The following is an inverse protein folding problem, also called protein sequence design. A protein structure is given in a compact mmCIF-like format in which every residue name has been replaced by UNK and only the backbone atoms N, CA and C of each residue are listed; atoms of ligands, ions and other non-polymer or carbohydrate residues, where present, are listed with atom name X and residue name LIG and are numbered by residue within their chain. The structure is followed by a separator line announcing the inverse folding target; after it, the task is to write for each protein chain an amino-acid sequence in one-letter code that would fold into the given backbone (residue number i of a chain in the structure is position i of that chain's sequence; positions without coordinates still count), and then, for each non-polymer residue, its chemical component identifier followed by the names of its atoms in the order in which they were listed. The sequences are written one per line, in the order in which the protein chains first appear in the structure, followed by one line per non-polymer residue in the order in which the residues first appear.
data_IF_680893287068
#
_entry.id   IF_680893287068
#
_cell.length_a   1.000
_cell.length_b   1.000
_cell.length_c   1.000
_cell.angle_alpha   90.00
_cell.angle_beta   90.00
_cell.angle_gamma   90.00
#
_symmetry.space_group_name_H-M   'P 1'
#
loop_
_entity.id
_entity.type
_entity.pdbx_description
1 polymer ?
#
# COMPACT_ATOMS: atom_id res chain seq x y z
N UNK A 1 16.16 -16.96 -26.94
CA UNK A 1 14.81 -16.77 -27.49
C UNK A 1 14.23 -15.35 -26.82
N UNK A 2 14.35 -14.42 -28.06
CA UNK A 2 14.52 -13.17 -27.87
C UNK A 2 12.74 -12.49 -27.69
N UNK A 3 12.50 -12.05 -26.80
CA UNK A 3 10.51 -11.58 -26.87
C UNK A 3 11.14 -10.57 -27.82
N UNK A 4 9.57 -10.27 -28.25
CA UNK A 4 9.59 -9.27 -29.17
C UNK A 4 9.41 -7.79 -28.62
N UNK A 5 9.34 -7.35 -29.37
CA UNK A 5 9.77 -5.78 -28.71
C UNK A 5 7.78 -5.35 -28.25
N UNK A 6 7.02 -5.44 -28.77
CA UNK A 6 5.87 -5.22 -28.12
C UNK A 6 5.50 -5.79 -27.07
N UNK A 7 6.16 -6.92 -26.86
CA UNK A 7 5.48 -8.03 -25.51
C UNK A 7 6.37 -7.67 -24.26
N UNK A 8 7.40 -7.38 -24.90
CA UNK A 8 8.25 -6.23 -23.66
C UNK A 8 7.31 -5.29 -23.07
N UNK A 9 7.74 -4.45 -24.34
CA UNK A 9 6.83 -3.28 -23.55
C UNK A 9 5.58 -3.20 -23.06
N UNK A 10 5.02 -4.03 -23.30
CA UNK A 10 3.64 -4.72 -22.36
C UNK A 10 3.93 -5.02 -20.93
N UNK A 11 4.83 -6.51 -21.18
CA UNK A 11 5.37 -6.29 -19.68
C UNK A 11 5.86 -5.33 -18.48
N UNK A 12 6.69 -4.39 -19.65
CA UNK A 12 7.27 -3.28 -18.50
C UNK A 12 6.21 -2.30 -18.43
N UNK A 13 5.36 -1.97 -18.98
CA UNK A 13 3.92 -0.81 -18.62
C UNK A 13 3.31 -1.76 -17.80
N UNK A 14 2.78 -2.97 -17.31
CA UNK A 14 2.40 -3.90 -16.76
C UNK A 14 3.11 -3.63 -15.69
N UNK A 15 4.63 -3.72 -15.17
CA UNK A 15 4.97 -4.25 -14.42
C UNK A 15 5.16 -2.47 -13.46
N UNK A 16 5.06 -1.35 -14.20
CA UNK A 16 5.05 -0.15 -13.71
C UNK A 16 4.23 0.35 -12.53
N UNK A 17 2.99 -0.14 -13.02
CA UNK A 17 1.66 0.20 -12.16
C UNK A 17 1.74 0.17 -11.11
N UNK A 18 1.94 -1.19 -10.71
CA UNK A 18 1.46 -1.82 -9.14
C UNK A 18 3.01 -0.72 -8.04
N UNK A 19 4.12 -0.61 -8.90
CA UNK A 19 5.02 0.11 -8.10
C UNK A 19 4.31 1.75 -8.15
N UNK A 20 4.27 2.30 -9.10
CA UNK A 20 3.35 3.87 -8.82
C UNK A 20 2.16 3.78 -7.70
N UNK A 21 1.59 2.72 -7.66
CA UNK A 21 0.38 2.17 -7.01
C UNK A 21 0.58 2.39 -5.16
N UNK A 22 1.63 1.47 -4.92
CA UNK A 22 2.47 1.36 -3.46
C UNK A 22 3.29 2.57 -3.56
N UNK A 23 3.95 3.64 -4.11
CA UNK A 23 4.31 4.78 -3.58
C UNK A 23 3.54 5.45 -3.43
N UNK A 24 2.16 5.78 -4.06
CA UNK A 24 1.00 6.64 -3.46
C UNK A 24 0.76 6.16 -2.47
N UNK A 25 0.42 4.83 -1.91
CA UNK A 25 0.28 4.49 -0.45
C UNK A 25 0.97 4.58 -0.07
N UNK A 26 2.87 4.20 -0.04
CA UNK A 26 3.21 4.51 1.08
C UNK A 26 2.97 6.09 1.28
N UNK A 27 3.08 7.23 0.69
CA UNK A 27 2.89 8.42 0.79
C UNK A 27 1.86 8.99 1.75
N UNK A 28 0.56 8.45 0.96
CA UNK A 28 -0.56 8.40 2.11
C UNK A 28 -0.49 7.85 3.66
N UNK A 29 -0.11 6.72 3.39
CA UNK A 29 0.21 6.49 4.82
C UNK A 29 0.84 7.26 6.22
N UNK A 30 2.25 7.38 5.51
CA UNK A 30 3.10 8.48 6.21
C UNK A 30 2.59 9.69 6.35
N UNK A 31 2.04 10.33 5.51
CA UNK A 31 0.95 11.33 5.92
C UNK A 31 -0.22 10.89 6.91
N UNK A 32 -0.98 10.31 7.06
CA UNK A 32 -1.89 9.64 7.76
C UNK A 32 -1.53 9.72 8.96
N UNK A 33 0.01 8.74 9.81
CA UNK A 33 0.44 8.81 10.70
C UNK A 33 0.09 9.72 11.82
N UNK A 34 -0.51 9.24 12.83
CA UNK A 34 -0.46 10.66 13.78
C UNK A 34 0.83 10.03 14.88
N UNK A 35 1.51 11.90 15.47
CA UNK A 35 2.33 11.32 16.44
C UNK A 35 1.89 12.10 17.59
N UNK A 36 2.88 12.26 18.23
CA UNK A 36 2.84 13.51 19.76
C UNK A 36 3.64 14.47 19.24
N UNK A 37 3.27 16.17 18.53
CA UNK A 37 4.19 17.15 18.46
C UNK A 37 4.72 17.52 20.00
N UNK A 38 6.13 17.60 20.03
CA UNK A 38 6.72 18.61 21.02
C UNK A 38 6.10 19.35 21.39
N UNK A 39 5.73 20.32 20.70
CA UNK A 39 4.55 21.72 21.28
C UNK A 39 3.11 20.85 22.07
N UNK A 40 2.89 19.84 22.00
CA UNK A 40 1.52 19.14 22.77
C UNK A 40 2.28 18.64 24.25
N UNK A 41 3.62 18.59 24.45
CA UNK A 41 3.67 18.33 25.54
C UNK A 41 3.80 18.57 26.76
N UNK A 42 3.99 20.07 26.47
CA UNK A 42 3.62 21.13 27.90
C UNK A 42 2.14 21.53 28.46
N UNK A 43 1.01 20.99 27.25
CA UNK A 43 -0.33 21.24 28.03
C UNK A 43 -0.99 20.31 28.46
N UNK A 44 -0.21 19.04 28.90
CA UNK A 44 -0.97 17.65 30.06
C UNK A 44 -0.38 18.08 31.10
N UNK A 45 -1.47 17.89 32.15
CA UNK A 45 -1.35 18.33 33.42
C UNK A 45 -0.60 17.32 34.40
N UNK A 46 -0.50 15.68 34.15
CA UNK A 46 -0.60 14.75 34.16
C UNK A 46 0.18 14.24 33.60
N UNK A 47 0.93 12.74 33.82
CA UNK A 47 1.41 11.45 33.22
C UNK A 47 0.28 10.72 32.56
N UNK A 48 -0.71 10.56 33.24
CA UNK A 48 -1.88 10.05 32.99
C UNK A 48 -2.53 10.30 31.73
N UNK A 49 -2.35 11.48 31.68
CA UNK A 49 -2.87 12.26 30.69
C UNK A 49 -1.93 11.79 29.36
N UNK A 50 -1.08 12.00 29.42
CA UNK A 50 -0.02 11.78 28.53
C UNK A 50 -0.04 10.09 27.91
N UNK A 51 -0.37 8.99 29.17
CA UNK A 51 -0.29 7.65 28.78
C UNK A 51 -1.22 7.56 27.70
N UNK A 52 -2.34 7.93 28.64
CA UNK A 52 -4.00 7.75 27.16
C UNK A 52 -3.82 8.36 26.14
N UNK A 53 -3.26 9.22 26.23
CA UNK A 53 -3.20 9.76 24.68
C UNK A 53 -1.96 9.09 23.67
N UNK A 54 -0.86 8.53 24.38
CA UNK A 54 -0.26 7.40 23.57
C UNK A 54 -0.83 6.45 23.35
N UNK A 55 -1.98 5.92 24.19
CA UNK A 55 -2.75 4.42 23.72
C UNK A 55 -3.74 5.17 22.43
N UNK A 56 -4.22 6.15 22.52
CA UNK A 56 -5.34 6.70 21.61
C UNK A 56 -4.26 6.63 20.18
N UNK A 57 -3.79 7.35 20.30
CA UNK A 57 -2.53 7.72 19.17
C UNK A 57 -2.08 6.31 18.48
N UNK A 58 -1.46 5.27 19.41
CA UNK A 58 -0.95 3.98 19.00
C UNK A 58 -2.31 3.43 18.17
N UNK A 59 -3.48 2.88 19.04
CA UNK A 59 -4.88 2.54 18.27
C UNK A 59 -5.08 3.26 17.38
N UNK A 60 -5.11 4.39 16.95
CA UNK A 60 -5.17 4.99 15.96
C UNK A 60 -4.33 4.17 14.64
N UNK A 61 -3.00 4.56 15.04
CA UNK A 61 -2.22 4.00 13.74
C UNK A 61 -2.15 2.63 13.99
N UNK A 62 -2.60 1.94 14.38
CA UNK A 62 -2.68 0.86 14.17
C UNK A 62 -3.33 0.32 13.31
N UNK A 63 -5.08 0.99 13.09
CA UNK A 63 -6.06 0.57 12.38
C UNK A 63 -5.26 1.39 10.49
N UNK A 64 -4.57 2.36 10.72
CA UNK A 64 -4.01 2.55 9.68
C UNK A 64 -3.01 1.89 8.90
N UNK A 65 -2.50 1.28 9.34
CA UNK A 65 -1.25 0.27 9.35
C UNK A 65 -2.01 -1.41 9.03
N UNK A 66 -3.12 -1.59 9.88
CA UNK A 66 -3.92 -2.54 9.11
C UNK A 66 -4.49 -2.22 7.59
N UNK A 67 -4.90 -1.01 7.39
CA UNK A 67 -5.71 -0.70 6.49
C UNK A 67 -4.61 -0.34 4.95
N UNK A 68 -3.43 0.18 5.16
CA UNK A 68 -2.26 -0.13 4.66
C UNK A 68 -1.92 -1.92 4.15
N UNK A 69 -1.17 -2.21 4.93
CA UNK A 69 -1.38 -3.64 5.17
C UNK A 69 -2.61 -4.16 4.53
N UNK A 70 -3.72 -4.24 4.38
CA UNK A 70 -4.78 -4.88 3.31
C UNK A 70 -4.90 -4.03 1.77
N UNK A 71 -4.70 -3.05 1.61
CA UNK A 71 -4.68 -1.89 0.46
C UNK A 71 -3.25 -2.53 -0.31
N UNK A 72 -1.97 -2.71 0.49
CA UNK A 72 -0.79 -3.45 -0.46
C UNK A 72 -0.95 -4.45 -1.20
N UNK A 73 -1.77 -5.53 -0.20
CA UNK A 73 -1.68 -6.99 -0.76
C UNK A 73 -2.93 -7.16 -1.81
N UNK A 74 -4.01 -6.04 -2.02
CA UNK A 74 -4.77 -5.68 -3.47
C UNK A 74 -3.79 -5.34 -4.47
N UNK A 75 -2.99 -4.33 -3.83
CA UNK A 75 -2.25 -3.74 -5.22
C UNK A 75 -1.36 -5.27 -5.51
N UNK A 76 -0.77 -6.01 -4.80
CA UNK A 76 0.19 -7.08 -5.26
C UNK A 76 -0.38 -8.21 -6.02
N UNK A 77 -1.52 -8.18 -5.10
CA UNK A 77 -2.87 -9.16 -6.05
C UNK A 77 -2.74 -8.88 -7.56
N UNK A 78 -3.59 -7.78 -7.44
CA UNK A 78 -4.05 -7.24 -9.00
C UNK A 78 -2.40 -7.37 -9.79
N UNK A 79 -1.18 -6.83 -9.58
CA UNK A 79 -0.33 -7.26 -10.02
C UNK A 79 0.17 -8.67 -10.95
N UNK A 80 -0.08 -9.47 -9.65
CA UNK A 80 -0.12 -10.78 -9.99
C UNK A 80 -0.82 -11.32 -10.99
N UNK A 81 -2.45 -11.47 -10.75
CA UNK A 81 -3.44 -11.82 -11.82
C UNK A 81 -3.14 -11.64 -12.88
N UNK A 82 -2.40 -9.78 -13.22
CA UNK A 82 -2.22 -9.31 -14.45
C UNK A 82 -0.84 -10.15 -15.22
N UNK A 83 -0.58 -11.13 -14.53
CA UNK A 83 0.89 -11.84 -15.04
C UNK A 83 0.45 -13.24 -15.26
N UNK A 84 -0.76 -13.59 -15.25
CA UNK A 84 -1.43 -14.63 -15.31
C UNK A 84 -1.65 -14.74 -16.76
N UNK A 85 -0.92 -15.84 -17.72
CA UNK A 85 -1.75 -15.58 -19.03
C UNK A 85 -3.31 -15.76 -19.19
N UNK A 86 -3.91 -14.88 -19.92
CA UNK A 86 -5.18 -15.57 -19.89
C UNK A 86 -5.08 -16.75 -21.01
N UNK A 87 -5.46 -17.63 -20.40
CA UNK A 87 -5.24 -19.19 -21.65
C UNK A 87 -6.42 -18.77 -21.82
N UNK A 88 -7.69 -18.33 -22.39
CA UNK A 88 -9.27 -18.05 -23.09
C UNK A 88 -9.29 -18.30 -24.58
N UNK A 89 -7.83 -17.78 -25.04
CA UNK A 89 -8.41 -17.91 -26.85
C UNK A 89 -7.95 -19.04 -27.60
N UNK A 90 -7.52 -20.30 -26.75
CA UNK A 90 -7.31 -21.13 -27.47
C UNK A 90 -8.04 -22.77 -26.92
N UNK A 91 -9.54 -22.24 -26.65
CA UNK A 91 -10.42 -23.29 -26.51
C UNK A 91 -11.43 -23.58 -27.71
N UNK A 92 -11.61 -22.45 -28.11
CA UNK A 92 -12.73 -22.24 -28.86
C UNK A 92 -12.92 -22.09 -30.41
N UNK A 93 -11.24 -22.14 -30.93
CA UNK A 93 -11.03 -22.76 -32.23
C UNK A 93 -10.90 -24.20 -32.84
N UNK A 94 -10.78 -25.36 -31.81
CA UNK A 94 -10.72 -26.54 -32.28
C UNK A 94 -12.08 -27.11 -32.55
#
# INVERSE_FOLDING_TARGET
MSMPFEQWRDTFNKSQEPFHEMAVLNIKTLEGLTYLKPENLTNFKNPEELLNKQIDITFENAHKLLDYMQESFQIIEKAMISLVPESKDKIRSK
#
